data_IF_183733702294
#
_entry.id   IF_183733702294
#
_cell.length_a   1.000
_cell.length_b   1.000
_cell.length_c   1.000
_cell.angle_alpha   90.00
_cell.angle_beta   90.00
_cell.angle_gamma   90.00
#
_symmetry.space_group_name_H-M   'P 1'
#
loop_
_entity.id
_entity.type
_entity.pdbx_description
1 polymer ?
#
# COMPACT_ATOMS: atom_id res chain seq x y z
N UNK A 1 -14.51 -26.48 -15.27
CA UNK A 1 -12.96 -25.89 -14.61
C UNK A 1 -13.48 -25.59 -13.29
N UNK A 2 -12.77 -26.50 -12.30
CA UNK A 2 -12.97 -26.34 -10.66
C UNK A 2 -11.73 -25.71 -10.57
N UNK A 3 -11.85 -24.86 -9.56
CA UNK A 3 -10.82 -23.94 -8.77
C UNK A 3 -10.31 -24.67 -8.48
N UNK A 4 -8.76 -24.85 -8.52
CA UNK A 4 -7.86 -25.83 -7.84
C UNK A 4 -7.49 -24.94 -6.75
N UNK A 5 -7.71 -26.42 -6.00
CA UNK A 5 -7.41 -26.01 -4.37
C UNK A 5 -6.09 -25.55 -3.56
N UNK A 6 -4.94 -25.01 -4.98
CA UNK A 6 -3.66 -24.88 -4.22
C UNK A 6 -3.43 -23.06 -3.74
N UNK A 7 -2.35 -22.68 -3.17
CA UNK A 7 -1.99 -21.45 -2.92
C UNK A 7 -2.37 -20.66 -4.16
N UNK A 8 -2.67 -19.26 -4.05
CA UNK A 8 -2.56 -18.49 -5.20
C UNK A 8 -1.38 -17.43 -4.92
N UNK A 9 -0.41 -17.67 -6.12
CA UNK A 9 0.45 -16.49 -6.47
C UNK A 9 0.32 -15.47 -7.13
N UNK A 10 0.71 -14.32 -6.77
CA UNK A 10 0.56 -13.26 -7.42
C UNK A 10 2.05 -12.62 -8.36
N UNK A 11 2.29 -12.39 -9.19
CA UNK A 11 3.01 -11.67 -9.76
C UNK A 11 3.86 -10.46 -9.50
N UNK A 12 5.12 -10.71 -9.26
CA UNK A 12 5.47 -9.30 -8.50
C UNK A 12 5.82 -7.95 -9.90
N UNK A 13 5.32 -8.10 -11.10
CA UNK A 13 5.19 -6.96 -12.05
C UNK A 13 4.13 -6.49 -12.34
N UNK A 14 3.26 -7.66 -12.03
CA UNK A 14 1.40 -6.72 -12.88
C UNK A 14 0.76 -7.39 -12.03
N UNK A 15 0.83 -8.22 -11.09
CA UNK A 15 -0.58 -8.96 -9.69
C UNK A 15 -1.09 -9.58 -10.34
N UNK A 16 -0.77 -10.82 -11.68
CA UNK A 16 -1.37 -11.54 -12.39
C UNK A 16 -1.70 -12.59 -10.90
N UNK A 17 -2.62 -13.52 -11.58
CA UNK A 17 -2.71 -14.90 -10.51
C UNK A 17 -2.17 -15.93 -11.79
N UNK A 18 -1.61 -16.58 -10.97
CA UNK A 18 -0.27 -18.24 -11.07
C UNK A 18 -0.80 -19.03 -10.12
N UNK A 19 -0.66 -20.59 -10.88
CA UNK A 19 -0.93 -21.72 -9.84
C UNK A 19 0.25 -22.19 -9.49
N UNK A 20 1.26 -21.42 -10.23
CA UNK A 20 2.64 -21.73 -9.37
C UNK A 20 3.41 -20.79 -8.87
N UNK A 21 4.55 -20.84 -8.27
CA UNK A 21 5.12 -20.02 -7.44
C UNK A 21 6.10 -19.31 -7.90
N UNK A 22 6.99 -19.58 -9.01
CA UNK A 22 7.68 -19.26 -9.52
C UNK A 22 8.35 -19.22 -11.26
N UNK A 23 9.19 -18.40 -11.57
CA UNK A 23 9.01 -18.36 -12.83
C UNK A 23 8.26 -17.45 -13.57
N UNK A 24 7.92 -17.62 -14.95
CA UNK A 24 7.63 -16.65 -16.00
C UNK A 24 5.85 -16.52 -15.48
N UNK A 25 5.36 -15.67 -15.59
CA UNK A 25 3.89 -14.88 -15.02
C UNK A 25 3.00 -15.44 -16.56
N UNK A 26 2.09 -16.24 -16.15
CA UNK A 26 0.89 -16.76 -17.12
C UNK A 26 0.34 -15.25 -17.63
N UNK A 27 0.21 -14.34 -17.14
CA UNK A 27 -0.38 -13.16 -17.88
C UNK A 27 0.78 -12.35 -18.52
N UNK A 28 1.84 -11.42 -17.80
CA UNK A 28 2.72 -10.76 -18.32
C UNK A 28 4.35 -11.22 -18.62
N UNK A 29 4.41 -12.80 -18.70
CA UNK A 29 5.94 -13.43 -19.03
C UNK A 29 6.87 -12.87 -18.04
N UNK A 30 6.46 -11.88 -17.22
CA UNK A 30 7.66 -11.48 -16.46
C UNK A 30 7.99 -12.54 -15.12
N UNK A 31 8.97 -12.90 -14.22
CA UNK A 31 9.16 -13.61 -13.36
C UNK A 31 8.18 -12.92 -12.11
N UNK A 32 7.64 -14.20 -11.64
CA UNK A 32 6.68 -13.93 -10.42
C UNK A 32 7.77 -13.37 -9.10
N UNK A 33 8.52 -13.82 -9.25
CA UNK A 33 9.31 -13.66 -8.08
C UNK A 33 9.06 -11.93 -7.59
N UNK A 34 9.66 -11.38 -6.47
CA UNK A 34 10.27 -10.00 -6.21
C UNK A 34 11.93 -9.93 -6.62
N UNK A 35 12.65 -9.01 -7.26
CA UNK A 35 13.79 -9.31 -7.32
C UNK A 35 14.90 -9.84 -6.43
N UNK A 36 15.69 -10.41 -6.63
CA UNK A 36 16.76 -10.95 -5.76
C UNK A 36 16.63 -10.14 -4.26
N UNK A 37 17.39 -8.70 -4.74
CA UNK A 37 17.54 -7.47 -4.01
C UNK A 37 16.35 -6.74 -3.40
N UNK A 38 15.27 -7.41 -3.17
CA UNK A 38 14.14 -6.29 -2.82
C UNK A 38 13.98 -6.62 -1.56
N UNK A 39 14.49 -5.66 -0.30
CA UNK A 39 14.17 -5.69 0.89
C UNK A 39 12.88 -5.31 1.33
N UNK A 40 12.04 -5.53 2.81
CA UNK A 40 11.08 -5.91 3.43
C UNK A 40 11.00 -4.33 2.70
N UNK A 41 11.14 -3.50 2.85
CA UNK A 41 10.26 -1.72 2.31
C UNK A 41 9.56 -1.65 1.05
N UNK A 42 10.19 -2.52 0.09
CA UNK A 42 10.25 -2.45 -1.21
C UNK A 42 9.00 -3.68 -1.34
N UNK A 43 9.10 -4.66 -0.83
CA UNK A 43 8.06 -5.84 -0.64
C UNK A 43 6.65 -5.09 0.21
N UNK A 44 6.96 -4.43 1.01
CA UNK A 44 5.73 -3.44 1.61
C UNK A 44 5.18 -2.84 0.58
N UNK A 45 5.96 -2.05 0.28
CA UNK A 45 5.67 -0.77 -0.56
C UNK A 45 4.69 -1.50 -2.13
N UNK A 46 5.20 -2.77 -2.47
CA UNK A 46 4.45 -2.91 -3.72
C UNK A 46 3.13 -3.88 -3.18
N UNK A 47 3.24 -4.10 -1.61
CA UNK A 47 2.15 -4.97 -1.49
C UNK A 47 1.06 -4.18 -1.35
N UNK A 48 0.77 -2.69 -1.24
CA UNK A 48 0.14 -1.27 -1.28
C UNK A 48 -0.93 -1.82 -2.16
N UNK A 49 -0.44 -1.93 -3.00
CA UNK A 49 -1.64 -2.01 -4.40
C UNK A 49 -1.98 -3.23 -5.01
N UNK A 50 -1.60 -4.30 -3.54
CA UNK A 50 -2.18 -6.02 -4.43
C UNK A 50 -3.53 -5.69 -4.00
N UNK A 51 -3.75 -6.94 -4.85
CA UNK A 51 -5.82 -6.74 -5.90
C UNK A 51 -6.25 -8.03 -4.21
N UNK A 52 -5.41 -8.28 -3.10
CA UNK A 52 -5.75 -9.06 -1.78
C UNK A 52 -5.86 -7.52 -0.95
N UNK A 53 -6.85 -7.30 -0.72
CA UNK A 53 -7.16 -6.01 0.42
C UNK A 53 -6.59 -6.45 1.81
N UNK A 54 -6.36 -7.68 2.44
CA UNK A 54 -5.70 -8.15 3.48
C UNK A 54 -4.44 -7.70 2.88
N UNK A 55 -3.64 -8.01 2.13
CA UNK A 55 -2.34 -7.97 1.83
C UNK A 55 -2.43 -6.56 1.92
N UNK A 56 -2.80 -5.55 0.57
CA UNK A 56 -2.64 -3.95 1.12
C UNK A 56 -2.55 -3.72 2.43
N UNK A 57 -3.88 -3.77 2.92
CA UNK A 57 -3.58 -3.65 4.24
C UNK A 57 -2.77 -3.64 5.77
N UNK A 58 -2.22 -5.13 5.82
CA UNK A 58 -1.51 -5.57 6.28
C UNK A 58 0.17 -5.16 6.14
N UNK A 59 0.49 -4.24 4.62
CA UNK A 59 1.50 -3.65 3.89
C UNK A 59 1.89 -2.49 4.22
N UNK A 60 1.13 -1.65 4.08
CA UNK A 60 0.67 -0.57 5.21
C UNK A 60 0.95 -0.11 6.12
N UNK A 61 -0.11 -0.97 7.30
CA UNK A 61 0.14 -0.67 8.46
C UNK A 61 1.93 -1.19 8.66
N UNK A 62 2.36 -2.04 8.34
CA UNK A 62 3.65 -2.17 8.83
C UNK A 62 4.93 -1.93 8.35
N UNK A 63 5.00 -0.73 7.19
CA UNK A 63 5.62 0.11 7.04
C UNK A 63 6.50 0.97 8.38
N UNK A 64 5.45 1.60 8.65
CA UNK A 64 5.80 2.13 9.90
C UNK A 64 6.89 1.38 11.42
N UNK A 65 6.83 0.14 11.67
CA UNK A 65 7.17 -0.57 12.06
C UNK A 65 8.61 -0.68 11.31
N UNK A 66 9.00 -0.91 10.30
CA UNK A 66 9.99 -0.84 9.95
C UNK A 66 11.05 0.25 9.93
N UNK A 67 10.34 1.82 10.05
CA UNK A 67 11.06 2.67 10.33
C UNK A 67 11.62 3.38 8.88
N UNK A 68 11.32 3.17 7.57
CA UNK A 68 12.20 3.74 6.66
C UNK A 68 11.23 4.27 5.86
N UNK A 69 12.28 5.44 5.92
CA UNK A 69 10.90 7.03 5.17
C UNK A 69 11.31 6.98 3.61
N UNK A 70 12.16 6.04 2.82
CA UNK A 70 11.55 5.61 1.57
C UNK A 70 10.59 5.20 1.14
N UNK A 71 9.72 4.11 1.96
CA UNK A 71 8.17 4.26 1.76
C UNK A 71 7.16 5.55 1.87
N UNK A 72 7.79 6.72 2.13
CA UNK A 72 6.63 7.83 2.10
C UNK A 72 6.19 8.36 0.98
N UNK A 73 6.34 8.13 -0.02
CA UNK A 73 6.55 8.80 -1.54
C UNK A 73 4.84 7.67 -1.52
N UNK A 74 5.27 6.57 -1.11
CA UNK A 74 3.96 5.31 -1.94
C UNK A 74 3.48 5.56 -1.30
N UNK A 75 3.41 5.72 0.16
CA UNK A 75 2.36 6.13 1.64
C UNK A 75 1.17 7.75 0.62
N UNK A 76 2.03 8.52 0.34
CA UNK A 76 1.24 9.33 -0.29
C UNK A 76 0.21 9.25 -1.30
N UNK A 77 0.87 8.44 -2.26
CA UNK A 77 0.24 7.56 -3.27
C UNK A 77 -0.90 7.24 -2.89
N UNK A 78 -0.44 6.48 -1.71
CA UNK A 78 -1.91 5.48 -1.64
C UNK A 78 -3.01 6.25 -0.50
N UNK A 79 -2.66 7.52 -0.18
CA UNK A 79 -4.16 8.34 -0.31
C UNK A 79 -4.34 9.19 -1.16
N UNK A 80 -4.15 9.43 -2.17
CA UNK A 80 -4.17 10.32 -2.57
C UNK A 80 -4.92 9.33 -4.13
N UNK A 81 -4.73 8.30 -4.58
CA UNK A 81 -5.36 7.40 -5.10
C UNK A 81 -5.32 6.40 -4.44
N UNK A 82 -5.93 5.59 -3.70
CA UNK A 82 -6.16 4.69 -2.63
C UNK A 82 -6.83 3.31 -3.77
N UNK A 83 -6.36 2.45 -3.64
CA UNK A 83 -6.98 0.78 -4.06
C UNK A 83 -7.98 0.71 -3.46
N UNK A 84 -8.59 0.98 -1.94
CA UNK A 84 -9.97 1.40 -1.22
C UNK A 84 -9.68 2.09 -0.51
N UNK A 85 -10.93 2.63 0.63
CA UNK A 85 -11.19 3.80 1.24
C UNK A 85 -10.36 3.25 2.59
N UNK A 86 -10.05 2.28 3.26
CA UNK A 86 -9.67 1.78 4.24
C UNK A 86 -7.88 1.58 3.94
N UNK A 87 -7.75 1.15 3.20
CA UNK A 87 -6.43 1.25 2.60
C UNK A 87 -5.65 2.92 2.30
N UNK A 88 -6.48 3.75 1.92
CA UNK A 88 -6.20 5.05 2.06
C UNK A 88 -6.09 5.84 3.95
N UNK A 89 -7.01 5.21 4.44
CA UNK A 89 -7.06 5.80 6.03
C UNK A 89 -5.60 5.16 6.66
N UNK A 90 -5.51 3.69 6.85
CA UNK A 90 -4.31 3.08 7.26
C UNK A 90 -3.16 3.64 6.59
N UNK A 91 -2.88 4.29 5.19
CA UNK A 91 -1.63 5.09 4.39
C UNK A 91 -1.76 6.68 5.22
N UNK A 92 -2.51 6.92 5.52
CA UNK A 92 -2.73 8.34 5.99
C UNK A 92 -1.98 7.98 7.70
N UNK A 93 -2.36 7.10 8.16
CA UNK A 93 -1.89 7.11 9.37
C UNK A 93 -0.54 6.90 9.58
N UNK A 94 -0.36 5.55 8.69
CA UNK A 94 1.30 5.35 8.62
C UNK A 94 2.50 6.36 8.19
N UNK A 95 1.63 7.11 7.07
CA UNK A 95 2.49 8.13 6.85
C UNK A 95 2.21 9.14 7.86
N UNK A 96 1.48 9.97 8.65
CA UNK A 96 2.11 10.62 10.58
C UNK A 96 2.68 9.69 11.52
N UNK A 97 3.11 8.40 10.86
CA UNK A 97 3.67 8.12 12.22
C UNK A 97 5.51 7.70 11.85
N UNK A 98 5.76 7.96 10.14
CA UNK A 98 7.32 7.82 9.67
C UNK A 98 7.62 9.57 9.04
N UNK A 99 6.18 10.77 9.06
CA UNK A 99 6.29 12.22 8.74
C UNK A 99 6.00 12.96 9.66
N UNK A 100 5.82 13.83 10.04
CA UNK A 100 5.35 14.93 10.40
C UNK A 100 3.54 15.63 9.92
N UNK A 101 3.22 15.66 10.58
CA UNK A 101 1.59 17.06 10.89
C UNK A 101 2.21 18.20 9.48
N UNK A 102 3.02 18.84 10.14
CA UNK A 102 3.46 19.63 9.32
C UNK A 102 4.28 19.25 7.96
N UNK A 103 4.89 18.37 7.62
CA UNK A 103 5.39 17.58 6.43
C UNK A 103 4.04 17.25 5.60
N UNK A 104 3.22 17.35 6.39
CA UNK A 104 1.78 16.61 5.23
C UNK A 104 0.93 17.61 5.18
N UNK A 105 0.78 18.78 5.76
CA UNK A 105 -0.19 19.89 5.92
C UNK A 105 -0.63 20.17 5.05
N UNK A 106 -0.52 19.89 3.36
CA UNK A 106 -1.04 20.29 2.28
C UNK A 106 -1.95 19.05 1.62
N UNK A 107 -1.26 17.82 1.82
CA UNK A 107 -2.45 16.85 1.75
C UNK A 107 -3.33 16.63 2.96
N UNK A 108 -2.79 17.35 4.02
CA UNK A 108 -4.71 16.73 5.27
C UNK A 108 -5.62 17.69 4.49
N UNK A 109 -4.86 19.05 4.47
CA UNK A 109 -5.71 19.90 3.57
C UNK A 109 -6.84 19.68 2.53
N UNK A 110 -5.80 19.28 1.60
CA UNK A 110 -6.79 18.91 0.22
C UNK A 110 -7.67 17.38 1.09
N UNK A 111 -6.97 16.37 1.58
CA UNK A 111 -8.22 15.14 2.43
C UNK A 111 -9.06 15.61 3.14
N UNK A 112 -8.89 16.88 3.66
CA UNK A 112 -10.39 17.13 4.27
C UNK A 112 -11.16 17.92 3.19
N UNK A 113 -11.34 18.77 2.12
CA UNK A 113 -11.93 19.13 1.19
C UNK A 113 -12.42 17.83 0.05
N UNK A 114 -11.86 17.22 -0.10
CA UNK A 114 -11.83 16.03 -0.94
C UNK A 114 -11.53 14.98 -1.22
N UNK A 115 -11.42 14.10 0.06
CA UNK A 115 -10.65 13.17 0.26
C UNK A 115 -12.22 11.93 0.82
N UNK A 116 -11.92 10.52 1.31
CA UNK A 116 -13.28 10.11 1.77
C UNK A 116 -13.11 10.40 2.96
N UNK A 117 -14.50 9.66 3.70
CA UNK A 117 -15.06 10.54 4.91
C UNK A 117 -13.93 10.34 5.95
N UNK A 118 -13.76 8.57 6.16
CA UNK A 118 -12.89 8.50 7.07
C UNK A 118 -11.14 8.92 6.84
N UNK A 119 -10.67 9.67 5.71
CA UNK A 119 -9.69 9.77 5.37
C UNK A 119 -9.45 11.56 5.56
N UNK A 120 -10.39 12.03 5.58
CA UNK A 120 -11.10 13.67 5.79
C UNK A 120 -11.24 13.62 7.40
N UNK A 121 -11.61 12.94 7.95
CA UNK A 121 -11.92 12.73 9.40
C UNK A 121 -10.38 12.40 10.19
N UNK A 122 -9.54 11.57 9.87
CA UNK A 122 -7.90 11.65 10.33
C UNK A 122 -7.32 13.15 9.92
N UNK A 123 -7.62 13.51 8.67
CA UNK A 123 -6.74 14.71 8.42
C UNK A 123 -7.37 15.77 9.36
N UNK A 124 -8.25 16.19 9.49
CA UNK A 124 -9.38 17.22 10.52
C UNK A 124 -8.81 17.01 11.85
N UNK A 125 -8.19 15.52 12.37
CA UNK A 125 -8.22 15.89 13.55
C UNK A 125 -6.60 15.56 13.75
N UNK A 126 -5.58 15.67 12.63
CA UNK A 126 -4.22 15.96 12.84
C UNK A 126 -3.93 17.43 13.02
N UNK A 127 -5.23 17.65 12.08
CA UNK A 127 -4.77 19.09 11.86
C UNK A 127 -5.19 20.03 12.75
N UNK A 128 -6.04 19.47 14.03
CA UNK A 128 -5.98 19.94 14.85
C UNK A 128 -5.31 20.08 16.27
N UNK A 129 -4.43 19.17 16.13
CA UNK A 129 -3.48 18.46 17.20
C UNK A 129 -2.07 18.70 16.57
N UNK A 130 -1.82 19.93 15.65
CA UNK A 130 -0.63 20.54 15.33
C UNK A 130 -0.70 21.65 16.01
#
# INVERSE_FOLDING_TARGET
MMPSSGPTYYCWSCYGRNDHASGPCDHCGDEIEPPADADLTTRLVWGIRHPNPDVALMSVRRLPMVGDSSAIPALRAAVIDPPDPYVAAAALKSLLSLSSVAEEEELLRSSVSTGPPLVASIAREALKNM
#
